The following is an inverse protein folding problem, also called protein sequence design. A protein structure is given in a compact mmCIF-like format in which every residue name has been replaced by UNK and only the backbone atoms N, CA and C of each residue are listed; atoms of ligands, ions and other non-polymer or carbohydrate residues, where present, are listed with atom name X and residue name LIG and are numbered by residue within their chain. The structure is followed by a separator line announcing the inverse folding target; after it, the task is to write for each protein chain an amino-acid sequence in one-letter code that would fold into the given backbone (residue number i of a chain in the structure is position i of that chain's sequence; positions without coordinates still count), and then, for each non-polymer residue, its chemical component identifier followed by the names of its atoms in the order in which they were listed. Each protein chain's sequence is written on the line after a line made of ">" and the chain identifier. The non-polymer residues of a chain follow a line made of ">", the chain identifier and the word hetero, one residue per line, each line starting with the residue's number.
data_IF_700128381211
#
_entry.id   IF_700128381211
#
_cell.length_a   1.000
_cell.length_b   1.000
_cell.length_c   1.000
_cell.angle_alpha   90.00
_cell.angle_beta   90.00
_cell.angle_gamma   90.00
#
_symmetry.space_group_name_H-M   'P 1'
#
loop_
_entity.id
_entity.type
_entity.pdbx_description
1 polymer ?
#
# COMPACT_ATOMS: atom_id res chain seq x y z
N UNK A 1 -2.17 -11.21 -14.90
CA UNK A 1 -2.14 -10.28 -14.08
C UNK A 1 -3.09 -10.26 -12.83
N UNK A 2 -3.96 -11.01 -12.74
CA UNK A 2 -5.49 -11.40 -11.72
C UNK A 2 -4.83 -11.96 -10.43
N UNK A 3 -4.09 -12.67 -10.59
CA UNK A 3 -3.12 -13.63 -9.88
C UNK A 3 -2.32 -13.57 -8.64
N UNK A 4 -1.43 -12.39 -9.03
CA UNK A 4 -0.34 -11.77 -8.49
C UNK A 4 -1.02 -10.76 -7.69
N UNK A 5 -1.84 -9.86 -8.06
CA UNK A 5 -2.31 -8.74 -7.21
C UNK A 5 -2.64 -9.08 -5.78
N UNK A 6 -3.05 -10.03 -5.24
CA UNK A 6 -3.49 -10.03 -4.15
C UNK A 6 -2.11 -10.70 -2.99
N UNK A 7 -1.18 -11.42 -3.57
CA UNK A 7 0.00 -12.06 -3.10
C UNK A 7 0.86 -10.41 -2.62
N UNK A 8 0.93 -9.59 -4.01
CA UNK A 8 1.39 -7.87 -3.75
C UNK A 8 1.21 -7.17 -3.03
N UNK A 9 -0.47 -7.18 -2.78
CA UNK A 9 -0.86 -5.98 -1.95
C UNK A 9 -1.34 -6.66 -0.44
N UNK A 10 -1.38 -7.82 -0.37
CA UNK A 10 -0.59 -8.34 1.31
C UNK A 10 0.99 -8.22 1.96
N UNK A 11 1.67 -8.31 0.91
CA UNK A 11 3.11 -7.67 1.04
C UNK A 11 3.02 -6.78 1.24
N UNK A 12 2.42 -5.28 0.34
CA UNK A 12 2.19 -4.70 1.28
C UNK A 12 1.34 -3.50 1.72
N UNK A 13 0.59 -4.32 2.37
CA UNK A 13 -0.38 -3.74 3.20
C UNK A 13 0.74 -4.54 4.94
N UNK A 14 1.31 -5.44 4.94
CA UNK A 14 1.82 -5.78 5.94
C UNK A 14 3.40 -4.67 6.09
N UNK A 15 3.68 -4.21 4.52
CA UNK A 15 4.88 -3.57 5.18
C UNK A 15 4.44 -1.94 5.51
N UNK A 16 2.93 -1.72 4.94
CA UNK A 16 2.66 -0.24 5.62
C UNK A 16 2.14 -0.19 7.05
N UNK A 17 1.80 -1.52 7.79
CA UNK A 17 1.60 -1.64 9.04
C UNK A 17 2.94 -2.06 10.04
N UNK A 18 3.71 -2.49 8.93
CA UNK A 18 4.97 -2.55 10.01
C UNK A 18 5.59 -0.49 10.84
N UNK A 19 5.61 0.23 9.19
CA UNK A 19 5.43 1.68 8.57
C UNK A 19 4.68 2.51 9.96
N UNK A 20 3.78 1.76 9.94
CA UNK A 20 2.88 2.77 11.13
C UNK A 20 2.93 2.01 12.56
N UNK A 21 3.29 1.01 12.71
CA UNK A 21 3.86 0.19 14.06
C UNK A 21 4.80 1.17 14.55
N UNK A 22 6.15 1.29 13.82
CA UNK A 22 7.05 1.85 14.37
C UNK A 22 7.53 3.26 14.80
N UNK A 23 6.53 3.98 13.59
CA UNK A 23 6.51 5.30 13.37
C UNK A 23 5.24 5.96 14.50
N UNK A 24 4.07 5.61 15.20
CA UNK A 24 3.38 5.48 15.86
C UNK A 24 3.10 4.87 17.16
N UNK A 25 2.77 3.56 16.66
CA UNK A 25 2.27 3.30 17.93
C UNK A 25 3.37 2.34 18.75
N UNK A 26 4.34 1.90 18.57
CA UNK A 26 5.84 1.24 19.09
C UNK A 26 6.88 2.11 18.50
N UNK A 27 7.67 3.02 18.81
CA UNK A 27 8.45 3.36 18.49
C UNK A 27 9.66 2.78 19.58
N UNK A 28 10.67 2.03 18.66
CA UNK A 28 11.44 1.13 19.53
C UNK A 28 12.48 1.83 20.17
N UNK A 29 12.54 2.46 21.52
CA UNK A 29 13.81 2.68 22.15
C UNK A 29 14.96 1.65 22.68
N UNK A 30 15.85 1.21 21.96
CA UNK A 30 16.45 -0.34 22.33
C UNK A 30 17.80 -0.07 22.37
N UNK A 31 18.09 -0.26 23.36
CA UNK A 31 20.01 -1.02 23.50
C UNK A 31 20.32 -1.98 23.63
N UNK A 32 21.38 -2.31 22.18
CA UNK A 32 22.16 -3.17 21.93
C UNK A 32 23.73 -3.31 22.90
N UNK A 33 23.90 -4.36 23.70
CA UNK A 33 23.77 -5.90 23.33
C UNK A 33 22.39 -6.54 24.37
N UNK A 34 21.89 -5.82 25.70
CA UNK A 34 21.39 -6.02 26.43
C UNK A 34 20.16 -6.18 26.12
N UNK A 35 19.67 -6.15 24.55
CA UNK A 35 17.77 -5.97 24.44
C UNK A 35 17.38 -5.61 25.47
N UNK A 36 17.47 -4.53 26.07
CA UNK A 36 16.79 -3.50 27.54
C UNK A 36 16.19 -2.14 26.35
N UNK A 37 15.06 -1.24 27.00
CA UNK A 37 14.98 -0.24 26.32
C UNK A 37 12.94 -0.58 26.68
N UNK A 38 12.64 0.85 26.08
CA UNK A 38 11.29 0.89 25.78
C UNK A 38 10.59 0.94 24.53
N UNK A 39 9.46 0.74 24.29
CA UNK A 39 8.31 1.20 23.45
C UNK A 39 7.92 2.88 23.47
N UNK A 40 7.99 4.03 23.13
CA UNK A 40 7.62 4.75 22.97
C UNK A 40 6.53 4.94 22.03
N UNK A 41 4.93 5.63 22.12
CA UNK A 41 4.13 5.82 21.57
C UNK A 41 2.75 5.55 21.51
N UNK A 42 1.86 5.52 21.44
CA UNK A 42 0.71 4.93 21.31
C UNK A 42 0.10 4.17 22.05
N UNK A 43 0.87 2.88 22.26
CA UNK A 43 0.51 1.91 22.87
C UNK A 43 1.21 1.99 24.18
N UNK A 44 1.93 2.75 24.88
CA UNK A 44 2.79 2.89 25.85
C UNK A 44 2.08 4.21 26.44
N UNK A 45 1.21 4.99 25.73
CA UNK A 45 0.39 5.95 26.48
C UNK A 45 -0.97 5.42 26.75
N UNK A 46 -1.23 4.18 26.15
CA UNK A 46 -2.39 2.95 26.97
C UNK A 46 -2.35 2.18 28.04
N UNK A 47 -1.21 2.32 28.45
CA UNK A 47 -0.60 1.38 29.12
C UNK A 47 -0.38 0.18 28.88
N UNK A 48 -0.06 -0.03 27.37
CA UNK A 48 0.34 -1.47 27.39
C UNK A 48 1.72 -2.20 27.40
N UNK A 49 1.94 -3.00 28.50
CA UNK A 49 3.24 -3.42 28.69
C UNK A 49 4.13 -4.16 27.59
N UNK A 50 5.33 -3.12 27.53
CA UNK A 50 6.58 -3.33 26.55
C UNK A 50 6.88 -4.82 26.53
N UNK A 51 6.62 -5.75 26.82
CA UNK A 51 7.09 -7.00 26.69
C UNK A 51 6.19 -7.18 25.49
N UNK A 52 4.63 -7.22 25.13
CA UNK A 52 3.85 -7.19 24.08
C UNK A 52 4.18 -6.52 22.97
N UNK A 53 4.46 -5.22 23.37
CA UNK A 53 4.68 -4.39 22.04
C UNK A 53 6.34 -5.00 21.17
N UNK A 54 7.39 -5.60 22.04
CA UNK A 54 8.14 -6.20 21.52
C UNK A 54 8.07 -7.03 20.64
N UNK A 55 6.83 -8.22 21.48
CA UNK A 55 6.61 -9.22 20.81
C UNK A 55 5.52 -9.35 19.43
N UNK A 56 4.23 -8.16 19.34
CA UNK A 56 4.02 -7.62 18.07
C UNK A 56 5.02 -6.82 16.85
N UNK A 57 6.09 -6.35 17.54
CA UNK A 57 7.15 -5.78 16.19
C UNK A 57 7.43 -6.78 15.80
N UNK A 58 8.14 -8.23 16.46
CA UNK A 58 9.00 -8.99 15.75
C UNK A 58 7.95 -9.67 14.75
N UNK A 59 6.82 -9.94 15.37
CA UNK A 59 5.58 -10.42 14.50
C UNK A 59 4.97 -10.09 13.68
N UNK A 60 5.05 -8.48 13.21
CA UNK A 60 4.84 -7.97 12.15
C UNK A 60 5.51 -8.06 11.10
N UNK A 61 7.34 -7.98 11.48
CA UNK A 61 8.37 -8.09 10.45
C UNK A 61 8.29 -9.86 10.03
N UNK A 62 8.06 -10.58 10.83
CA UNK A 62 8.53 -12.18 10.65
C UNK A 62 7.17 -12.71 9.49
N UNK A 63 5.65 -11.86 9.65
CA UNK A 63 4.96 -11.92 8.94
C UNK A 63 5.03 -11.52 7.84
N UNK A 64 5.52 -10.12 7.55
CA UNK A 64 5.92 -9.44 6.57
C UNK A 64 7.00 -10.19 5.68
N UNK A 65 8.57 -11.37 6.08
CA UNK A 65 9.15 -11.68 5.26
C UNK A 65 7.85 -13.44 4.74
N UNK A 66 7.13 -13.86 5.53
CA UNK A 66 6.27 -14.56 5.29
C UNK A 66 5.62 -14.11 3.95
N UNK A 67 5.07 -12.82 3.67
CA UNK A 67 4.49 -12.24 2.80
C UNK A 67 5.28 -12.79 0.90
N UNK A 68 6.56 -12.38 1.71
CA UNK A 68 7.44 -12.31 0.28
C UNK A 68 7.84 -13.42 0.06
N UNK A 69 7.95 -14.56 0.83
CA UNK A 69 8.18 -15.88 0.56
C UNK A 69 6.95 -16.50 -0.44
N UNK A 70 5.57 -15.95 0.02
CA UNK A 70 3.98 -16.17 -0.61
C UNK A 70 4.20 -15.46 -2.10
N UNK A 71 4.88 -14.26 -2.09
CA UNK A 71 5.36 -13.88 -3.70
C UNK A 71 6.03 -14.29 -4.36
N UNK A 72 7.13 -15.14 -3.66
CA UNK A 72 7.79 -15.88 -4.74
C UNK A 72 7.29 -17.68 -5.16
N UNK A 73 6.67 -17.82 -4.03
CA UNK A 73 5.85 -19.32 -4.08
C UNK A 73 4.93 -18.97 -5.31
N UNK A 74 4.15 -17.85 -5.32
CA UNK A 74 2.76 -17.86 -6.05
C UNK A 74 3.17 -17.61 -7.64
N UNK A 75 4.28 -17.12 -7.84
CA UNK A 75 5.40 -16.61 -8.82
C UNK A 75 5.70 -17.75 -9.51
N UNK A 76 6.34 -19.04 -8.83
CA UNK A 76 6.93 -19.77 -9.33
C UNK A 76 5.24 -21.14 -9.63
N UNK A 77 4.81 -20.84 -9.06
CA UNK A 77 3.45 -21.79 -9.18
C UNK A 77 2.47 -21.54 -10.38
N UNK A 78 2.44 -19.91 -10.42
CA UNK A 78 1.67 -19.55 -11.85
C UNK A 78 2.46 -20.14 -12.94
N UNK A 79 4.00 -19.88 -12.77
CA UNK A 79 4.55 -20.46 -14.55
C UNK A 79 4.73 -22.21 -14.39
N UNK A 80 4.85 -22.68 -13.50
CA UNK A 80 4.86 -23.94 -13.58
C UNK A 80 3.87 -24.61 -14.00
N UNK A 81 3.97 -25.53 -15.15
CA UNK A 81 2.74 -26.42 -15.67
C UNK A 81 2.95 -27.77 -15.32
N UNK A 82 1.26 -28.05 -14.60
CA UNK A 82 1.20 -29.41 -14.09
C UNK A 82 1.77 -29.82 -12.78
N UNK A 83 1.47 -28.86 -11.83
CA UNK A 83 1.86 -29.66 -10.47
C UNK A 83 0.51 -29.49 -9.69
N UNK A 84 -0.39 -30.84 -9.89
CA UNK A 84 -1.24 -31.00 -9.12
C UNK A 84 -1.15 -31.84 -7.19
N UNK A 85 -0.50 -32.36 -7.13
CA UNK A 85 0.27 -31.95 -5.63
C UNK A 85 0.15 -30.43 -4.78
N UNK A 86 1.63 -30.32 -5.40
CA UNK A 86 1.42 -29.01 -4.91
C UNK A 86 0.63 -27.42 -4.83
N UNK A 87 -0.75 -27.97 -5.73
CA UNK A 87 -2.05 -27.41 -5.52
C UNK A 87 -2.62 -27.88 -4.25
N UNK A 88 -2.41 -28.89 -4.12
CA UNK A 88 -3.10 -29.27 -2.96
C UNK A 88 -2.50 -28.88 -1.40
N UNK A 89 -0.88 -29.05 -1.44
CA UNK A 89 -0.40 -28.72 -0.04
C UNK A 89 -0.71 -27.25 -0.14
N UNK A 90 -0.36 -26.19 -0.99
CA UNK A 90 0.30 -25.07 -0.94
C UNK A 90 -0.75 -24.14 0.15
N UNK A 91 -2.00 -24.43 0.04
CA UNK A 91 -2.72 -23.69 1.15
C UNK A 91 -2.05 -24.11 2.73
N UNK A 92 -2.18 -25.33 3.06
CA UNK A 92 -1.57 -25.51 4.28
C UNK A 92 -0.45 -25.05 4.58
N UNK A 93 1.14 -25.35 3.56
CA UNK A 93 2.14 -24.67 3.48
C UNK A 93 2.13 -23.16 3.64
N UNK A 94 1.38 -22.50 3.13
CA UNK A 94 1.40 -21.35 3.26
C UNK A 94 0.76 -20.29 4.66
N UNK A 95 -0.59 -21.30 5.65
CA UNK A 95 -1.14 -20.86 6.68
C UNK A 95 0.19 -21.36 7.61
N UNK A 96 0.89 -22.43 7.74
CA UNK A 96 1.96 -23.06 8.77
C UNK A 96 2.86 -21.97 8.40
N UNK A 97 3.54 -21.55 7.59
CA UNK A 97 4.32 -20.82 7.22
C UNK A 97 4.37 -19.44 8.24
N UNK A 98 2.36 -18.87 8.21
CA UNK A 98 2.36 -17.60 9.35
C UNK A 98 2.12 -17.93 10.28
N UNK A 99 2.16 -18.97 11.08
CA UNK A 99 1.67 -19.52 12.73
C UNK A 99 3.17 -19.61 12.32
N UNK A 100 4.06 -20.38 12.21
CA UNK A 100 5.45 -20.59 12.49
C UNK A 100 5.52 -18.33 12.15
N UNK A 101 5.31 -17.83 11.23
CA UNK A 101 6.12 -16.25 11.98
C UNK A 101 5.35 -15.40 13.14
N UNK A 102 3.60 -16.37 13.16
CA UNK A 102 3.53 -15.37 14.34
C UNK A 102 3.75 -16.15 15.96
N UNK A 103 4.30 -17.24 16.03
CA UNK A 103 4.64 -18.14 17.40
C UNK A 103 5.78 -18.36 17.55
N UNK A 104 7.22 -18.19 16.34
CA UNK A 104 8.31 -18.12 17.09
C UNK A 104 8.84 -17.89 18.03
N UNK A 105 8.35 -16.49 18.26
CA UNK A 105 8.88 -15.68 19.10
C UNK A 105 7.98 -15.42 20.81
N UNK A 106 7.11 -16.21 21.05
CA UNK A 106 6.43 -16.19 22.17
C UNK A 106 6.96 -16.95 23.41
N UNK A 107 7.66 -17.88 23.03
CA UNK A 107 8.53 -18.32 24.12
C UNK A 107 9.21 -17.15 24.95
N UNK A 108 9.97 -16.19 24.24
CA UNK A 108 10.74 -15.24 25.18
C UNK A 108 9.96 -14.79 26.07
N UNK A 109 8.51 -14.60 25.66
CA UNK A 109 7.51 -13.54 26.41
C UNK A 109 7.28 -14.12 28.21
N UNK A 110 7.53 -15.67 28.36
CA UNK A 110 7.30 -16.26 29.79
C UNK A 110 9.04 -16.17 30.02
N UNK A 111 10.29 -15.68 29.24
CA UNK A 111 11.83 -16.09 30.00
C UNK A 111 12.27 -14.29 29.86
N UNK A 112 11.12 -13.27 29.97
CA UNK A 112 10.87 -11.95 30.88
C UNK A 112 11.20 -12.09 32.09
N UNK A 113 13.04 -11.13 32.54
CA UNK A 113 13.03 -11.26 34.47
C UNK A 113 12.21 -10.36 34.89
N UNK A 114 12.63 -11.03 36.00
CA UNK A 114 11.64 -9.75 36.95
C UNK A 114 12.46 -8.15 36.86
N UNK A 115 11.92 -7.35 36.53
CA UNK A 115 12.08 -5.86 36.49
C UNK A 115 13.14 -5.14 37.59
N UNK A 116 12.29 -5.62 38.82
CA UNK A 116 13.12 -4.92 39.87
C UNK A 116 14.56 -5.21 40.09
N UNK A 117 14.83 -6.54 39.63
CA UNK A 117 16.32 -7.40 39.77
C UNK A 117 16.92 -6.60 38.38
N UNK A 118 16.20 -7.16 37.32
CA UNK A 118 16.56 -6.90 36.12
C UNK A 118 17.40 -5.43 35.51
N UNK A 119 16.77 -4.18 35.98
CA UNK A 119 16.86 -3.15 35.67
C UNK A 119 18.26 -2.84 36.38
N UNK A 120 18.82 -3.20 37.77
CA UNK A 120 20.09 -2.60 38.26
C UNK A 120 21.23 -3.49 37.69
N UNK A 121 20.98 -4.83 37.36
CA UNK A 121 21.98 -5.39 36.14
C UNK A 121 22.40 -4.70 35.21
N UNK A 122 21.47 -3.97 34.25
CA UNK A 122 21.82 -3.65 32.66
C UNK A 122 22.37 -2.09 33.33
N UNK A 123 22.00 -1.15 34.42
CA UNK A 123 22.06 -0.10 34.65
C UNK A 123 23.67 0.06 35.11
N UNK A 124 24.39 -0.70 35.98
CA UNK A 124 25.37 -1.37 36.35
C UNK A 124 26.43 -1.67 34.98
N UNK A 125 26.27 -2.36 34.41
CA UNK A 125 26.61 -2.64 32.97
C UNK A 125 26.79 -1.49 32.01
N UNK A 126 26.01 -0.49 31.88
CA UNK A 126 25.56 0.90 30.81
C UNK A 126 25.09 2.16 32.05
N UNK A 127 26.98 2.62 32.78
CA UNK A 127 26.53 3.55 33.37
C UNK A 127 26.02 4.81 32.68
N UNK A 128 26.27 4.80 31.44
CA UNK A 128 26.16 6.05 30.76
C UNK A 128 24.98 6.34 30.19
N UNK A 129 23.81 5.23 30.26
CA UNK A 129 22.24 5.31 30.32
C UNK A 129 21.40 5.84 31.36
N UNK A 130 22.06 6.11 32.92
CA UNK A 130 21.22 7.15 33.76
C UNK A 130 21.00 8.47 33.26
N UNK A 131 21.38 9.04 32.48
CA UNK A 131 20.64 10.38 32.02
C UNK A 131 19.40 10.02 31.64
N UNK A 132 19.26 8.95 30.53
CA UNK A 132 17.63 8.49 29.91
C UNK A 132 16.89 7.95 30.35
N UNK A 133 17.18 7.84 31.63
CA UNK A 133 16.44 6.93 32.61
C UNK A 133 15.25 7.78 33.44
N UNK A 134 15.51 9.11 33.83
CA UNK A 134 14.93 9.98 34.04
C UNK A 134 13.73 10.43 33.54
N UNK A 135 13.68 10.09 31.86
CA UNK A 135 12.36 10.41 31.12
C UNK A 135 11.52 9.42 30.49
N UNK A 136 12.91 8.02 30.45
CA UNK A 136 12.01 7.12 29.44
C UNK A 136 12.17 5.48 31.02
N UNK A 137 11.46 4.92 31.46
CA UNK A 137 11.55 3.36 32.53
C UNK A 137 12.28 2.59 31.50
N UNK A 138 13.48 2.08 31.82
CA UNK A 138 14.32 1.44 31.24
C UNK A 138 13.71 -0.50 31.73
N UNK A 139 13.37 -1.10 30.63
CA UNK A 139 12.71 -2.85 30.43
C UNK A 139 13.92 -3.25 29.80
N UNK A 140 13.87 -4.39 30.80
CA UNK A 140 14.98 -5.21 30.31
C UNK A 140 14.00 -6.60 29.78
N UNK A 141 14.46 -7.19 28.36
CA UNK A 141 13.30 -7.96 27.89
C UNK A 141 13.84 -9.19 28.27
N UNK A 142 15.46 -9.25 28.33
CA UNK A 142 16.27 -10.56 28.49
C UNK A 142 17.73 -10.12 29.08
N UNK A 143 18.15 -10.51 29.99
CA UNK A 143 19.38 -10.60 30.38
C UNK A 143 20.55 -11.81 29.89
N UNK A 144 19.75 -12.50 29.04
CA UNK A 144 20.82 -13.95 28.09
C UNK A 144 20.05 -13.19 26.86
N UNK A 145 20.77 -12.19 25.80
CA UNK A 145 20.13 -12.53 24.66
C UNK A 145 20.98 -13.22 23.59
N UNK A 146 21.74 -14.29 24.01
CA UNK A 146 22.18 -14.95 22.84
C UNK A 146 20.87 -16.30 22.09
N UNK A 147 20.32 -16.73 22.76
CA UNK A 147 18.86 -17.84 22.77
C UNK A 147 18.45 -16.66 21.50
N UNK A 148 17.64 -15.48 21.76
CA UNK A 148 16.58 -14.92 21.00
C UNK A 148 17.41 -14.41 19.94
N UNK A 149 19.00 -14.02 19.51
CA UNK A 149 19.67 -14.13 18.62
C UNK A 149 19.58 -14.88 17.49
N UNK A 150 20.07 -16.18 17.89
CA UNK A 150 19.96 -17.25 17.70
C UNK A 150 18.71 -17.93 16.67
N UNK A 151 17.35 -17.34 18.17
CA UNK A 151 16.22 -18.09 17.17
C UNK A 151 16.02 -17.10 15.93
N UNK A 152 16.30 -15.26 15.93
CA UNK A 152 15.69 -15.07 14.98
C UNK A 152 16.28 -15.45 13.67
N UNK A 153 17.97 -15.37 14.37
CA UNK A 153 18.80 -16.12 12.95
C UNK A 153 18.43 -17.55 11.85
N UNK A 154 17.95 -18.63 13.15
CA UNK A 154 17.39 -19.78 12.37
C UNK A 154 16.27 -19.47 11.78
N UNK A 155 15.21 -18.51 11.84
CA UNK A 155 14.26 -18.18 11.34
C UNK A 155 14.67 -17.34 9.97
N UNK A 156 15.31 -16.46 10.10
CA UNK A 156 16.08 -15.79 9.12
C UNK A 156 16.31 -16.52 7.89
N UNK A 157 17.39 -17.21 8.26
CA UNK A 157 17.91 -18.53 7.30
C UNK A 157 16.87 -19.08 6.95
N UNK A 158 15.96 -19.95 7.29
CA UNK A 158 15.03 -20.70 6.77
C UNK A 158 14.13 -19.77 6.02
N UNK A 159 13.67 -18.68 6.32
CA UNK A 159 12.69 -18.06 5.49
C UNK A 159 13.69 -17.43 4.11
N UNK A 160 15.22 -17.01 4.35
CA UNK A 160 15.93 -17.25 3.09
C UNK A 160 15.89 -17.92 2.34
N UNK A 161 16.02 -19.08 2.73
CA UNK A 161 16.13 -20.34 2.07
C UNK A 161 15.12 -20.78 1.55
N UNK A 162 13.96 -20.96 2.01
CA UNK A 162 12.73 -20.69 1.24
C UNK A 162 11.97 -19.52 0.02
N UNK A 163 12.83 -18.40 -0.02
CA UNK A 163 12.25 -17.40 -1.14
C UNK A 163 13.60 -18.01 -2.13
N UNK A 164 14.98 -18.25 -1.57
CA UNK A 164 15.69 -18.27 -2.54
C UNK A 164 15.41 -19.94 -3.34
N UNK A 165 15.30 -20.61 -2.66
CA UNK A 165 14.32 -22.00 -3.49
C UNK A 165 13.25 -21.85 -4.41
N UNK A 166 12.39 -20.94 -4.18
CA UNK A 166 10.90 -20.35 -5.38
C UNK A 166 12.04 -19.71 -6.26
N UNK A 167 12.98 -18.87 -5.72
CA UNK A 167 13.36 -18.31 -6.81
C UNK A 167 14.24 -19.00 -8.16
N UNK A 168 15.25 -19.65 -7.75
CA UNK A 168 15.89 -21.27 -7.71
C UNK A 168 14.80 -21.89 -8.98
N UNK A 169 13.78 -22.23 -8.50
CA UNK A 169 12.75 -22.83 -9.11
C UNK A 169 11.98 -22.29 -10.12
N UNK A 170 11.58 -21.20 -10.16
CA UNK A 170 11.26 -19.81 -10.90
C UNK A 170 12.05 -19.65 -12.00
N UNK A 171 13.40 -19.60 -11.96
CA UNK A 171 14.67 -19.37 -12.92
C UNK A 171 14.88 -20.45 -13.83
N UNK A 172 14.43 -21.97 -13.32
CA UNK A 172 14.45 -23.33 -13.77
C UNK A 172 13.20 -23.36 -14.34
N UNK A 173 12.30 -23.09 -14.26
CA UNK A 173 11.21 -23.07 -15.19
C UNK A 173 11.26 -22.49 -16.42
N UNK A 174 11.24 -20.88 -16.40
CA UNK A 174 11.82 -19.99 -17.26
C UNK A 174 13.18 -20.67 -18.02
N UNK A 175 14.17 -21.31 -17.86
CA UNK A 175 15.02 -21.97 -18.77
C UNK A 175 14.51 -22.63 -19.59
N UNK A 176 13.90 -23.71 -18.75
CA UNK A 176 13.27 -25.15 -19.34
C UNK A 176 12.35 -24.74 -20.59
N UNK A 177 11.27 -23.52 -20.58
CA UNK A 177 10.55 -22.88 -21.18
C UNK A 177 11.09 -22.62 -22.43
N UNK A 178 12.03 -21.71 -22.50
CA UNK A 178 13.47 -21.12 -23.29
C UNK A 178 13.61 -22.09 -24.31
N UNK A 179 14.32 -23.21 -23.31
CA UNK A 179 15.19 -24.04 -24.00
C UNK A 179 13.82 -24.55 -25.04
N UNK A 180 12.75 -25.39 -24.57
CA UNK A 180 11.80 -26.25 -25.59
C UNK A 180 11.02 -25.36 -26.09
N UNK A 181 11.27 -24.39 -26.72
CA UNK A 181 10.52 -23.27 -27.31
C UNK A 181 8.73 -23.32 -26.88
N UNK A 182 8.76 -23.55 -25.86
CA UNK A 182 6.83 -23.87 -25.50
C UNK A 182 6.15 -22.43 -25.09
N UNK A 183 7.13 -21.28 -25.29
CA UNK A 183 6.55 -19.97 -25.35
C UNK A 183 7.97 -18.97 -25.43
N UNK A 184 6.93 -17.78 -25.95
CA UNK A 184 7.70 -17.07 -27.18
C UNK A 184 9.09 -16.60 -26.36
N UNK A 185 10.46 -16.07 -26.75
CA UNK A 185 11.24 -15.50 -26.41
C UNK A 185 11.02 -13.87 -25.64
N UNK A 186 10.12 -12.98 -26.66
CA UNK A 186 9.78 -11.90 -26.23
C UNK A 186 9.13 -12.04 -24.56
N UNK A 187 8.06 -13.13 -24.45
CA UNK A 187 7.47 -13.47 -23.22
C UNK A 187 8.29 -13.96 -22.06
N UNK A 188 9.01 -14.79 -22.01
CA UNK A 188 10.18 -15.23 -21.25
C UNK A 188 10.88 -14.06 -20.91
N UNK A 189 11.26 -13.49 -21.69
CA UNK A 189 12.26 -11.95 -21.36
C UNK A 189 11.50 -10.98 -20.20
N UNK A 190 10.29 -10.96 -20.77
CA UNK A 190 9.26 -10.52 -19.94
C UNK A 190 9.00 -11.02 -18.51
N UNK A 191 8.88 -11.90 -18.33
CA UNK A 191 9.06 -12.70 -17.00
C UNK A 191 10.02 -12.75 -16.54
N UNK A 192 11.32 -12.68 -17.00
CA UNK A 192 12.84 -12.17 -16.29
C UNK A 192 13.11 -10.49 -15.78
N UNK A 193 12.35 -10.04 -16.74
CA UNK A 193 12.93 -9.12 -16.66
C UNK A 193 11.81 -8.15 -15.03
N UNK A 194 10.56 -8.94 -14.92
CA UNK A 194 10.05 -8.87 -14.11
C UNK A 194 10.64 -9.43 -12.28
N UNK A 195 10.84 -10.63 -12.57
CA UNK A 195 11.29 -11.20 -11.52
C UNK A 195 12.56 -10.64 -11.09
N UNK A 196 13.60 -10.08 -11.77
CA UNK A 196 14.56 -9.53 -11.34
C UNK A 196 14.05 -7.91 -10.82
N UNK A 197 13.19 -7.50 -11.21
CA UNK A 197 12.26 -6.26 -10.96
C UNK A 197 11.61 -6.42 -9.16
N UNK A 198 11.58 -7.38 -9.30
CA UNK A 198 10.75 -8.29 -8.03
C UNK A 198 11.44 -8.17 -6.74
N UNK A 199 13.03 -8.46 -7.09
CA UNK A 199 14.48 -9.11 -6.12
C UNK A 199 14.57 -7.66 -6.30
N UNK A 200 14.53 -7.12 -7.06
CA UNK A 200 15.29 -5.81 -6.35
C UNK A 200 13.90 -5.25 -5.45
N UNK A 201 13.09 -4.85 -6.08
CA UNK A 201 12.17 -4.44 -4.88
C UNK A 201 12.02 -5.38 -3.65
N UNK A 202 12.32 -6.31 -3.19
CA UNK A 202 11.87 -7.30 -2.25
C UNK A 202 13.47 -7.50 -1.39
N UNK A 203 14.70 -7.54 -2.14
CA UNK A 203 15.60 -7.58 -1.62
C UNK A 203 16.68 -6.35 -1.09
N UNK A 204 16.22 -4.63 -1.64
CA UNK A 204 16.93 -3.47 -1.36
C UNK A 204 16.54 -3.55 0.36
N UNK A 205 15.38 -3.53 0.75
CA UNK A 205 14.96 -3.46 1.95
C UNK A 205 15.13 -4.51 3.18
N UNK A 206 15.45 -5.75 2.66
CA UNK A 206 16.44 -6.55 3.11
C UNK A 206 17.38 -6.44 3.60
N UNK A 207 18.07 -5.67 2.41
CA UNK A 207 19.29 -5.55 2.90
C UNK A 207 19.77 -4.03 3.35
N UNK A 208 19.35 -3.48 3.48
CA UNK A 208 19.05 -2.48 4.44
C UNK A 208 18.66 -2.30 5.64
N UNK A 209 17.57 -3.34 6.22
CA UNK A 209 17.32 -4.02 7.28
C UNK A 209 18.94 -4.73 7.77
N UNK A 210 19.03 -6.02 7.45
CA UNK A 210 19.60 -6.83 7.80
C UNK A 210 21.07 -6.55 7.54
N UNK A 211 21.66 -5.55 7.08
CA UNK A 211 23.41 -5.48 7.11
C UNK A 211 23.59 -5.02 8.49
N UNK A 212 22.86 -3.96 8.77
CA UNK A 212 22.75 -3.37 9.98
C UNK A 212 22.81 -4.03 11.17
N UNK A 213 21.76 -5.01 11.25
CA UNK A 213 21.39 -6.22 12.24
C UNK A 213 22.80 -7.03 12.24
N UNK A 214 23.58 -7.17 11.19
CA UNK A 214 24.56 -8.36 11.79
C UNK A 214 25.46 -7.82 12.11
N UNK A 215 25.93 -6.85 12.64
CA UNK A 215 26.80 -5.72 13.65
C UNK A 215 25.96 -6.51 15.16
N UNK A 216 24.95 -7.20 15.26
CA UNK A 216 24.56 -7.60 16.90
C UNK A 216 25.37 -9.03 16.64
N UNK A 217 25.78 -9.57 15.89
CA UNK A 217 26.73 -10.74 15.69
C UNK A 217 27.63 -10.92 16.71
N UNK A 218 28.37 -9.23 16.24
CA UNK A 218 29.52 -9.28 16.94
C UNK A 218 29.48 -8.34 18.87
N UNK A 219 28.57 -7.35 18.56
CA UNK A 219 28.23 -6.68 20.16
C UNK A 219 27.48 -7.89 20.54
N UNK A 220 26.53 -8.61 20.50
CA UNK A 220 26.27 -9.73 21.41
C UNK A 220 26.91 -10.26 21.99
N UNK A 221 27.42 -11.20 21.66
CA UNK A 221 28.44 -12.61 22.20
C UNK A 221 29.41 -11.53 23.03
N UNK A 222 30.21 -10.55 22.44
CA UNK A 222 31.32 -9.64 22.98
C UNK A 222 30.99 -8.64 24.53
N UNK A 223 29.62 -8.31 24.33
CA UNK A 223 28.86 -7.78 25.54
C UNK A 223 29.02 -6.42 25.44
N UNK A 224 29.07 -6.10 24.11
CA UNK A 224 30.13 -4.10 23.75
C UNK A 224 28.61 -3.60 23.29
N UNK A 225 28.46 -2.58 24.29
CA UNK A 225 27.92 -1.90 24.16
C UNK A 225 28.15 -0.45 23.34
N UNK A 226 27.66 -0.22 22.03
CA UNK A 226 28.30 1.19 21.54
C UNK A 226 26.84 1.92 20.61
N UNK A 227 26.74 3.06 21.44
CA UNK A 227 25.27 3.38 21.09
C UNK A 227 25.53 4.01 19.74
N UNK A 228 26.71 4.57 19.00
CA UNK A 228 26.88 5.04 17.56
C UNK A 228 26.13 4.44 16.57
N UNK A 229 26.47 2.89 17.01
CA UNK A 229 26.01 1.82 16.19
C UNK A 229 24.73 0.96 16.23
N UNK A 230 24.13 1.39 17.65
CA UNK A 230 22.93 1.25 17.51
C UNK A 230 21.83 2.03 17.15
N UNK A 231 22.32 3.49 16.94
CA UNK A 231 21.51 4.78 16.33
C UNK A 231 21.58 4.41 14.73
N UNK A 232 22.65 4.21 14.56
CA UNK A 232 22.69 3.75 12.91
C UNK A 232 22.35 2.45 12.42
N UNK A 233 22.03 1.10 13.39
CA UNK A 233 21.03 0.13 12.99
C UNK A 233 19.50 0.90 13.12
N UNK A 234 19.01 1.82 13.66
CA UNK A 234 17.82 2.50 13.58
C UNK A 234 17.51 3.54 12.18
N UNK A 235 18.28 4.06 12.31
CA UNK A 235 18.62 4.90 11.09
C UNK A 235 18.18 4.07 10.32
N UNK A 236 18.72 3.18 9.46
CA UNK A 236 19.44 2.46 8.28
C UNK A 236 17.73 1.57 8.19
N UNK A 237 17.10 0.85 9.26
CA UNK A 237 16.34 0.71 9.51
C UNK A 237 14.55 1.62 9.01
N UNK A 238 15.26 3.07 9.44
CA UNK A 238 14.13 3.69 9.44
C UNK A 238 13.96 4.10 7.51
N UNK A 239 15.46 4.12 7.37
CA UNK A 239 15.53 4.63 5.94
C UNK A 239 14.90 3.48 4.67
N UNK A 240 14.83 2.29 4.86
CA UNK A 240 14.70 1.48 4.49
C UNK A 240 13.30 1.68 3.61
N UNK A 241 12.29 2.29 4.15
CA UNK A 241 10.62 2.35 3.82
C UNK A 241 11.25 3.61 2.53
N UNK A 242 11.32 4.45 2.73
CA UNK A 242 12.15 5.67 1.71
C UNK A 242 12.75 5.21 0.42
N UNK A 243 13.71 4.16 0.81
CA UNK A 243 14.49 3.65 0.05
C UNK A 243 13.78 2.72 -0.92
N UNK A 244 12.98 1.58 -0.77
CA UNK A 244 11.56 0.78 -1.00
C UNK A 244 11.07 1.55 -1.82
N UNK A 245 10.41 2.74 -1.80
CA UNK A 245 9.51 3.79 -2.71
C UNK A 245 10.22 4.02 -3.76
N UNK A 246 11.54 4.53 -3.28
CA UNK A 246 12.43 5.50 -4.81
C UNK A 246 12.47 4.19 -5.63
N UNK A 247 12.92 2.94 -5.15
CA UNK A 247 13.26 1.66 -6.03
C UNK A 247 12.00 1.81 -6.84
N UNK A 248 11.04 1.39 -6.30
CA UNK A 248 10.06 0.91 -7.01
C UNK A 248 9.47 2.36 -8.36
N UNK A 249 9.67 3.42 -7.98
CA UNK A 249 9.40 4.41 -8.91
C UNK A 249 10.40 4.33 -10.16
N UNK A 250 11.53 4.25 -9.89
CA UNK A 250 12.81 4.06 -10.85
C UNK A 250 12.40 3.13 -11.42
N UNK A 251 12.17 1.29 -11.05
CA UNK A 251 12.45 0.06 -11.77
C UNK A 251 11.14 -0.09 -12.70
N UNK A 252 10.19 0.56 -11.86
CA UNK A 252 8.89 0.39 -12.49
C UNK A 252 8.38 1.09 -13.59
N UNK A 253 8.45 1.14 -14.89
CA UNK A 253 8.22 1.75 -15.94
C UNK A 253 6.80 2.81 -15.75
N UNK A 254 5.59 1.93 -15.27
CA UNK A 254 4.41 3.08 -15.21
C UNK A 254 4.29 3.90 -14.52
N UNK A 255 5.14 3.72 -13.40
CA UNK A 255 5.06 4.58 -11.97
C UNK A 255 6.11 5.74 -12.33
N UNK A 256 7.31 5.12 -13.05
CA UNK A 256 8.49 6.42 -13.31
C UNK A 256 7.75 7.21 -14.45
N UNK A 257 7.47 6.93 -15.43
CA UNK A 257 6.38 7.41 -16.45
C UNK A 257 4.72 8.71 -15.86
N UNK A 258 4.48 8.27 -14.86
CA UNK A 258 3.50 8.54 -14.34
C UNK A 258 4.17 9.88 -13.39
N UNK A 259 5.26 9.36 -12.47
CA UNK A 259 6.07 10.04 -11.58
C UNK A 259 6.92 11.43 -12.32
N UNK A 260 6.95 11.14 -13.46
CA UNK A 260 7.70 12.14 -14.21
C UNK A 260 6.91 13.49 -15.06
N UNK A 261 5.68 12.41 -15.27
CA UNK A 261 4.41 13.34 -15.80
C UNK A 261 3.51 13.88 -14.69
N UNK A 262 3.97 13.80 -13.46
CA UNK A 262 3.36 14.71 -12.38
C UNK A 262 4.88 15.74 -12.13
N UNK A 263 6.21 15.31 -12.06
CA UNK A 263 6.97 16.05 -11.79
C UNK A 263 7.35 16.79 -13.04
N UNK A 264 6.60 16.97 -13.95
CA UNK A 264 6.46 17.77 -15.18
C UNK A 264 5.49 18.83 -15.26
N UNK A 265 4.66 18.38 -14.23
CA UNK A 265 4.06 19.94 -13.70
C UNK A 265 4.63 20.94 -12.96
N UNK A 266 5.21 21.87 -13.80
CA UNK A 266 6.20 22.29 -12.95
C UNK A 266 5.15 23.35 -12.18
N UNK A 267 4.18 23.54 -12.48
CA UNK A 267 3.05 24.78 -12.36
C UNK A 267 2.58 24.26 -10.74
N UNK A 268 2.40 22.51 -10.39
CA UNK A 268 2.81 22.65 -8.67
C UNK A 268 3.64 23.11 -7.86
N UNK A 269 5.11 22.77 -8.28
CA UNK A 269 5.94 23.45 -7.87
C UNK A 269 6.12 24.95 -7.39
N UNK A 270 5.72 25.78 -8.45
CA UNK A 270 5.79 26.71 -8.73
C UNK A 270 4.37 27.89 -7.91
N UNK A 271 3.38 26.82 -8.30
CA UNK A 271 2.12 27.47 -6.96
C UNK A 271 2.44 27.17 -5.58
N UNK A 272 2.92 25.94 -5.31
CA UNK A 272 3.92 26.11 -4.00
C UNK A 272 4.45 27.15 -3.16
N UNK A 273 5.98 26.70 -4.59
CA UNK A 273 7.05 27.93 -4.23
C UNK A 273 5.92 29.34 -3.91
N UNK A 274 5.09 29.84 -4.73
CA UNK A 274 4.60 31.29 -4.23
C UNK A 274 3.37 31.54 -3.42
N UNK A 275 3.03 30.20 -2.97
CA UNK A 275 2.46 30.35 -1.39
C UNK A 275 2.92 30.37 -0.09
N UNK A 276 4.41 29.67 -0.13
CA UNK A 276 5.49 30.37 0.76
C UNK A 276 6.71 30.78 0.92
N UNK A 277 7.03 31.98 -0.77
CA UNK A 277 7.51 32.68 -1.26
C UNK A 277 7.84 33.63 -0.02
N UNK A 278 6.72 33.90 0.78
CA UNK A 278 7.32 35.15 2.01
C UNK A 278 7.28 34.47 3.50
N UNK A 279 7.36 33.43 3.35
CA UNK A 279 7.27 32.69 4.88
C UNK A 279 8.92 32.20 5.32
N UNK A 280 8.57 32.65 6.78
CA UNK A 280 10.17 32.92 7.27
C UNK A 280 10.44 31.53 8.43
N UNK A 281 9.32 30.73 8.68
CA UNK A 281 9.12 29.19 9.03
C UNK A 281 9.52 29.81 10.66
N UNK A 282 9.29 30.47 11.42
CA UNK A 282 10.16 30.73 12.41
C UNK A 282 9.19 30.35 13.69
N UNK A 283 8.31 29.86 13.61
CA UNK A 283 6.89 29.26 14.41
C UNK A 283 7.31 27.86 15.39
N UNK A 284 6.78 28.03 16.72
CA UNK A 284 7.25 26.66 17.18
C UNK A 284 7.17 25.39 17.36
N UNK A 285 6.30 25.37 16.31
CA UNK A 285 6.00 23.54 15.46
C UNK A 285 5.71 23.89 13.92
N UNK A 286 6.84 23.98 13.42
CA UNK A 286 6.39 23.86 11.71
C UNK A 286 6.65 22.65 11.57
N UNK A 287 5.07 22.14 10.68
CA UNK A 287 4.71 20.54 10.85
C UNK A 287 4.09 20.90 9.48
N UNK A 288 4.24 19.35 8.61
CA UNK A 288 3.87 19.67 6.84
C UNK A 288 1.85 19.56 7.34
N UNK A 289 1.23 19.25 8.75
CA UNK A 289 0.23 19.23 9.32
C UNK A 289 -0.29 20.65 9.37
N UNK A 290 0.42 22.00 9.71
CA UNK A 290 0.42 22.97 10.53
C UNK A 290 0.99 24.19 9.67
N UNK A 291 0.18 24.65 9.13
CA UNK A 291 0.55 25.88 7.84
C UNK A 291 0.52 27.10 8.46
N UNK A 292 2.11 28.15 8.99
CA UNK A 292 2.73 28.80 9.66
C UNK A 292 1.18 30.13 9.10
N UNK A 293 0.88 31.36 10.09
CA UNK A 293 -0.05 32.15 10.15
C UNK A 293 0.27 32.92 8.71
N UNK A 294 1.53 33.29 8.18
CA UNK A 294 1.55 34.00 7.06
C UNK A 294 1.39 33.71 6.31
N UNK A 295 1.40 32.27 5.49
CA UNK A 295 1.06 31.54 4.32
C UNK A 295 -0.02 31.08 4.34
N UNK A 296 -1.10 31.11 5.50
CA UNK A 296 -2.53 30.65 5.87
C UNK A 296 -3.56 31.08 4.62
N UNK A 297 -3.41 32.41 4.42
CA UNK A 297 -4.50 32.99 3.72
C UNK A 297 -4.32 32.48 2.26
N UNK A 298 -3.05 32.41 1.67
CA UNK A 298 -2.52 32.05 -0.02
C UNK A 298 -2.74 30.26 0.08
N UNK A 299 -2.89 29.64 1.23
CA UNK A 299 -3.44 27.88 1.08
C UNK A 299 -4.52 27.90 1.25
N UNK A 300 -5.50 28.89 1.87
CA UNK A 300 -7.20 28.68 1.70
C UNK A 300 -7.47 29.37 0.56
N UNK A 301 -6.69 30.08 -0.26
CA UNK A 301 -6.84 30.35 -2.06
C UNK A 301 -6.94 29.47 -2.67
N UNK A 302 -5.37 29.05 -2.73
CA UNK A 302 -5.41 27.42 -3.15
C UNK A 302 -6.29 26.44 -3.37
N UNK A 303 -7.20 26.20 -2.06
CA UNK A 303 -8.32 25.12 -1.22
C UNK A 303 -9.19 25.71 -2.03
N UNK A 304 -9.61 26.74 -2.26
CA UNK A 304 -10.91 27.38 -2.84
C UNK A 304 -10.83 27.11 -4.63
N UNK A 305 -9.69 27.33 -4.74
CA UNK A 305 -9.12 27.35 -6.35
C UNK A 305 -9.38 26.15 -6.74
N UNK A 306 -9.14 24.87 -6.08
CA UNK A 306 -9.07 23.55 -6.38
C UNK A 306 -10.57 23.04 -6.54
N UNK A 307 -11.27 23.66 -4.94
CA UNK A 307 -13.15 23.38 -5.17
C UNK A 307 -13.08 24.02 -6.57
N UNK A 308 -13.30 25.05 -7.36
CA UNK A 308 -13.71 25.48 -8.14
C UNK A 308 -13.73 24.33 -9.61
N UNK A 309 -12.13 24.59 -9.71
CA UNK A 309 -11.74 23.60 -10.96
C UNK A 309 -12.54 22.24 -10.63
N UNK A 310 -12.60 21.66 -9.36
CA UNK A 310 -12.85 20.26 -9.17
C UNK A 310 -14.85 20.51 -9.83
N UNK A 311 -15.33 21.79 -9.42
CA UNK A 311 -16.95 22.04 -9.91
C UNK A 311 -16.99 22.04 -11.43
N UNK A 312 -15.99 22.89 -12.16
CA UNK A 312 -15.51 23.06 -13.41
C UNK A 312 -15.78 21.83 -13.96
N UNK A 313 -14.63 20.81 -13.66
CA UNK A 313 -14.56 19.40 -14.15
C UNK A 313 -16.09 18.55 -14.01
N UNK A 314 -16.51 18.48 -12.55
CA UNK A 314 -17.87 18.38 -12.56
C UNK A 314 -18.94 18.35 -13.81
N UNK A 315 -19.07 19.90 -13.62
CA UNK A 315 -20.31 20.52 -14.77
C UNK A 315 -19.45 19.89 -16.16
N UNK A 316 -18.34 19.84 -16.66
CA UNK A 316 -17.51 19.67 -18.11
C UNK A 316 -18.35 18.32 -18.48
N UNK A 317 -18.34 17.63 -17.62
CA UNK A 317 -18.38 16.00 -17.23
C UNK A 317 -20.18 15.76 -17.84
N UNK A 318 -20.97 16.39 -17.08
CA UNK A 318 -22.28 16.78 -16.85
C UNK A 318 -22.63 17.13 -18.14
N UNK A 319 -21.92 18.05 -18.64
CA UNK A 319 -22.47 18.79 -20.58
C UNK A 319 -21.71 17.45 -21.38
N UNK A 320 -20.79 17.02 -21.03
CA UNK A 320 -20.44 15.71 -22.28
C UNK A 320 -21.65 14.77 -22.03
N UNK A 321 -22.05 13.96 -20.95
CA UNK A 321 -23.31 13.26 -20.62
C UNK A 321 -24.67 13.78 -20.98
N UNK A 322 -24.99 14.87 -21.30
CA UNK A 322 -26.09 15.68 -22.05
C UNK A 322 -25.42 15.56 -23.86
N UNK A 323 -24.50 15.95 -23.51
CA UNK A 323 -24.22 15.81 -25.39
C UNK A 323 -24.18 14.37 -26.18
N UNK A 324 -23.38 13.54 -25.12
CA UNK A 324 -24.05 11.82 -25.33
C UNK A 324 -25.29 11.53 -25.69
N UNK A 325 -26.86 11.90 -24.54
CA UNK A 325 -27.45 11.81 -24.69
C UNK A 325 -28.31 12.30 -26.05
N UNK A 326 -27.53 13.66 -26.63
CA UNK A 326 -28.34 13.98 -28.07
C UNK A 326 -27.60 13.10 -29.07
N UNK A 327 -26.73 12.59 -28.65
CA UNK A 327 -25.81 12.35 -29.81
C UNK A 327 -26.50 10.89 -30.10
N UNK A 328 -27.19 10.07 -29.00
CA UNK A 328 -27.50 8.90 -28.71
C UNK A 328 -28.39 8.41 -30.45
N UNK A 329 -29.22 8.89 -30.51
CA UNK A 329 -30.10 8.20 -31.29
C UNK A 329 -29.67 8.99 -33.12
N UNK A 330 -28.41 9.59 -33.29
CA UNK A 330 -27.67 9.99 -34.42
C UNK A 330 -26.75 8.73 -34.59
N UNK A 331 -26.15 8.46 -33.45
CA UNK A 331 -25.21 7.23 -34.04
C UNK A 331 -25.34 5.85 -33.93
N UNK A 332 -26.56 5.86 -33.43
CA UNK A 332 -27.87 4.68 -33.59
C UNK A 332 -27.59 4.05 -34.90
N UNK A 333 -27.77 4.92 -35.87
CA UNK A 333 -27.77 4.79 -37.06
C UNK A 333 -26.33 4.46 -37.98
N UNK A 334 -25.46 4.88 -37.01
CA UNK A 334 -23.95 4.37 -38.07
C UNK A 334 -23.67 3.21 -37.80
N UNK A 335 -22.34 2.85 -38.71
CA UNK A 335 -22.06 1.65 -38.47
C UNK A 335 -21.38 1.06 -36.91
N UNK A 336 -21.69 -0.18 -36.80
CA UNK A 336 -21.29 -0.92 -35.73
C UNK A 336 -19.88 -0.35 -34.85
N UNK A 337 -19.21 -0.61 -35.61
CA UNK A 337 -17.60 0.16 -35.04
C UNK A 337 -18.49 1.60 -34.47
N UNK A 338 -18.66 2.47 -34.88
CA UNK A 338 -18.96 3.39 -34.75
C UNK A 338 -20.17 3.64 -33.21
N UNK A 339 -21.06 2.47 -33.04
CA UNK A 339 -21.97 2.20 -32.38
C UNK A 339 -21.29 1.56 -30.70
N UNK A 340 -20.35 0.82 -31.01
CA UNK A 340 -19.56 0.34 -29.73
C UNK A 340 -18.71 1.12 -29.83
N UNK A 341 -17.73 2.48 -30.38
CA UNK A 341 -17.03 3.29 -29.63
C UNK A 341 -17.66 3.88 -28.84
N UNK A 342 -18.77 4.80 -29.10
CA UNK A 342 -19.52 5.68 -28.89
C UNK A 342 -20.57 5.19 -27.15
N UNK A 343 -20.86 3.64 -27.55
CA UNK A 343 -21.41 3.17 -26.05
C UNK A 343 -19.80 2.63 -24.84
N UNK A 344 -18.72 2.87 -25.72
CA UNK A 344 -18.00 2.36 -25.04
C UNK A 344 -17.05 4.00 -24.14
N UNK A 345 -17.43 5.02 -25.38
CA UNK A 345 -17.60 6.71 -24.25
C UNK A 345 -17.97 7.20 -23.80
N UNK A 346 -19.60 6.50 -24.01
CA UNK A 346 -20.39 6.50 -22.64
C UNK A 346 -20.21 6.40 -21.66
N UNK A 347 -19.99 4.71 -20.95
CA UNK A 347 -19.66 4.50 -20.80
C UNK A 347 -18.46 4.75 -19.58
N UNK A 348 -17.70 5.22 -20.16
CA UNK A 348 -16.10 5.96 -19.64
C UNK A 348 -16.55 6.77 -19.06
N UNK A 349 -17.41 8.10 -19.81
CA UNK A 349 -17.70 9.40 -19.22
C UNK A 349 -18.62 9.27 -17.83
N UNK A 350 -19.36 8.11 -18.11
CA UNK A 350 -20.87 7.66 -16.56
C UNK A 350 -19.62 7.68 -15.26
N UNK A 351 -18.55 6.39 -15.59
CA UNK A 351 -17.41 6.25 -15.18
C UNK A 351 -16.93 7.40 -14.27
N UNK A 352 -16.61 8.33 -15.12
CA UNK A 352 -15.73 9.33 -14.73
C UNK A 352 -16.66 10.54 -14.42
N UNK A 353 -17.54 10.74 -14.66
CA UNK A 353 -18.54 11.49 -13.73
C UNK A 353 -18.56 11.02 -12.55
N UNK A 354 -18.97 9.96 -12.02
CA UNK A 354 -19.14 9.31 -10.44
C UNK A 354 -18.16 9.54 -9.85
N UNK A 355 -16.84 9.49 -10.35
CA UNK A 355 -15.35 9.94 -9.67
C UNK A 355 -15.74 11.57 -9.54
N UNK A 356 -15.74 12.10 -10.52
CA UNK A 356 -15.34 13.56 -10.44
C UNK A 356 -16.91 14.21 -9.27
N UNK A 357 -17.62 14.19 -8.94
CA UNK A 357 -18.71 14.24 -8.29
C UNK A 357 -18.56 13.38 -6.81
N UNK A 358 -17.75 12.46 -6.82
CA UNK A 358 -17.50 11.49 -5.48
C UNK A 358 -16.16 12.53 -5.20
N UNK A 359 -15.48 12.96 -5.85
CA UNK A 359 -14.00 14.11 -5.65
C UNK A 359 -14.44 15.29 -4.89
N UNK A 360 -15.30 15.59 -5.92
CA UNK A 360 -16.13 17.35 -5.22
C UNK A 360 -16.72 17.06 -4.03
N UNK A 361 -17.89 16.09 -4.01
CA UNK A 361 -18.64 15.92 -2.85
C UNK A 361 -17.91 15.91 -1.21
N UNK A 362 -16.80 14.70 -1.24
CA UNK A 362 -15.88 14.39 -0.60
C UNK A 362 -14.84 15.64 -0.10
N UNK A 363 -14.06 15.81 -1.06
CA UNK A 363 -13.26 17.78 -1.28
C UNK A 363 -13.85 18.81 -0.23
N UNK A 364 -15.32 18.98 -0.98
CA UNK A 364 -16.00 19.42 -0.49
C UNK A 364 -16.40 19.66 1.30
N UNK A 365 -16.90 18.46 1.31
CA UNK A 365 -16.86 18.14 2.97
C UNK A 365 -16.13 18.81 3.58
N UNK A 366 -14.48 17.72 2.98
CA UNK A 366 -12.94 17.79 3.83
C UNK A 366 -12.41 19.30 3.84
N UNK A 367 -12.72 20.42 3.12
CA UNK A 367 -12.36 21.49 3.07
C UNK A 367 -13.66 22.18 3.71
N UNK A 368 -14.70 22.08 3.94
CA UNK A 368 -15.75 22.94 4.86
C UNK A 368 -15.56 22.50 6.05
N UNK A 369 -14.77 21.12 6.77
CA UNK A 369 -14.74 20.93 8.21
C UNK A 369 -13.49 21.73 8.65
N UNK A 370 -12.54 21.55 7.34
CA UNK A 370 -11.27 22.22 7.92
C UNK A 370 -11.39 24.34 8.06
N UNK A 371 -12.27 24.22 6.84
CA UNK A 371 -12.79 26.14 7.10
C UNK A 371 -13.54 26.05 8.59
N UNK A 372 -14.12 25.41 9.18
CA UNK A 372 -15.06 25.30 9.46
C UNK A 372 -13.95 24.85 11.36
N UNK A 373 -13.19 24.44 11.58
CA UNK A 373 -11.89 23.77 12.36
C UNK A 373 -11.38 25.30 12.75
N UNK A 374 -11.01 25.50 11.58
CA UNK A 374 -9.90 26.70 11.27
C UNK A 374 -10.33 27.98 11.88
N UNK A 375 -11.81 28.82 11.37
CA UNK A 375 -12.55 30.03 11.86
C UNK A 375 -13.16 29.79 13.05
N UNK A 376 -13.67 28.76 13.17
CA UNK A 376 -14.49 28.55 14.20
C UNK A 376 -14.11 27.07 15.74
N UNK A 377 -12.76 26.88 15.67
CA UNK A 377 -13.16 25.48 16.19
C UNK A 377 -12.14 26.15 17.54
N UNK A 378 -11.81 27.44 17.47
CA UNK A 378 -11.46 27.60 19.05
C UNK A 378 -12.29 28.55 19.81
N UNK A 379 -13.47 28.49 19.12
CA UNK A 379 -14.86 29.25 20.43
C UNK A 379 -15.26 27.31 20.32
N UNK A 380 -15.45 26.85 19.66
CA UNK A 380 -16.37 25.98 19.76
C UNK A 380 -15.27 24.46 20.67
N UNK A 381 -14.40 24.67 20.91
CA UNK A 381 -13.20 23.43 20.99
C UNK A 381 -13.44 23.88 22.83
N UNK A 382 -13.36 25.15 23.31
CA UNK A 382 -13.16 25.85 24.56
C UNK A 382 -11.62 25.71 24.92
N UNK A 383 -10.51 24.92 24.76
CA UNK A 383 -9.42 24.53 24.82
C UNK A 383 -8.55 24.87 23.96
N UNK A 384 -7.25 25.35 24.05
CA UNK A 384 -6.16 25.37 23.33
C UNK A 384 -5.59 23.84 22.32
N UNK A 385 -5.39 22.90 23.58
CA UNK A 385 -5.61 21.93 23.31
C UNK A 385 -6.26 21.08 21.93
N UNK A 386 -7.39 21.26 22.84
CA UNK A 386 -8.39 20.52 21.73
C UNK A 386 -9.05 20.72 20.60
N UNK A 387 -8.33 22.24 20.62
CA UNK A 387 -8.13 22.71 18.99
C UNK A 387 -7.19 22.58 18.29
N UNK A 388 -6.19 22.30 18.45
CA UNK A 388 -4.84 21.80 17.90
C UNK A 388 -5.08 20.71 17.42
N UNK A 389 -5.34 19.42 18.65
CA UNK A 389 -5.78 18.18 18.36
C UNK A 389 -6.56 18.20 17.08
N UNK A 390 -7.75 18.68 16.87
CA UNK A 390 -8.96 18.83 15.90
C UNK A 390 -8.48 19.46 14.65
N UNK A 391 -7.28 20.12 14.73
CA UNK A 391 -6.76 20.34 13.44
C UNK A 391 -5.67 19.70 13.19
N UNK A 392 -5.18 19.12 13.63
CA UNK A 392 -4.20 18.09 13.44
C UNK A 392 -4.89 17.00 12.92
N UNK A 393 -5.86 16.36 13.21
CA UNK A 393 -6.44 15.23 13.04
C UNK A 393 -7.13 15.57 11.54
N UNK A 394 -7.91 16.59 11.05
CA UNK A 394 -8.14 17.10 10.34
C UNK A 394 -7.53 17.28 8.81
N UNK A 395 -5.84 17.43 9.51
CA UNK A 395 -4.59 17.42 8.38
C UNK A 395 -4.51 16.24 8.29
N UNK A 396 -4.19 15.16 8.92
CA UNK A 396 -3.28 14.34 9.36
C UNK A 396 -3.71 13.31 8.03
N UNK A 397 -4.78 12.73 7.52
CA UNK A 397 -5.73 11.88 6.79
C UNK A 397 -6.83 12.31 5.66
N UNK A 398 -6.43 12.70 4.47
CA UNK A 398 -7.43 12.69 3.76
C UNK A 398 -8.36 11.55 3.21
N UNK A 399 -9.01 10.97 4.15
CA UNK A 399 -9.79 10.08 4.06
C UNK A 399 -10.19 9.00 3.40
N UNK A 400 -10.61 10.73 2.43
CA UNK A 400 -11.88 10.85 1.51
C UNK A 400 -11.22 10.31 0.63
N UNK A 401 -9.50 10.32 0.21
CA UNK A 401 -8.56 9.27 -0.60
C UNK A 401 -8.90 7.91 -0.80
N UNK A 402 -9.13 7.29 -0.16
CA UNK A 402 -9.72 5.95 0.36
C UNK A 402 -11.31 5.76 -0.12
N UNK A 403 -11.88 6.86 0.57
CA UNK A 403 -12.95 6.35 0.16
C UNK A 403 -13.60 6.57 -1.69
N UNK A 404 -12.75 7.23 -2.06
CA UNK A 404 -12.85 7.60 -3.37
C UNK A 404 -12.29 6.09 -4.34
N UNK A 405 -11.07 5.62 -3.85
CA UNK A 405 -10.61 4.68 -4.66
C UNK A 405 -11.46 3.60 -4.66
N UNK A 406 -12.27 3.27 -3.47
CA UNK A 406 -13.31 2.49 -2.65
C UNK A 406 -14.69 2.23 -3.73
N UNK A 407 -15.15 3.58 -3.80
CA UNK A 407 -16.33 3.72 -5.02
C UNK A 407 -15.93 3.98 -6.15
N UNK A 408 -14.73 3.79 -6.61
CA UNK A 408 -14.10 3.54 -8.44
C UNK A 408 -14.56 2.06 -8.51
N UNK A 409 -13.74 1.32 -7.25
CA UNK A 409 -13.65 -0.08 -7.19
C UNK A 409 -15.20 -0.36 -7.51
N UNK A 410 -15.85 0.28 -6.39
CA UNK A 410 -17.20 -0.77 -6.89
C UNK A 410 -17.95 0.09 -8.21
N UNK A 411 -17.83 1.25 -8.02
CA UNK A 411 -18.00 1.67 -10.02
C UNK A 411 -18.30 0.89 -11.25
N UNK A 412 -16.56 0.83 -11.11
CA UNK A 412 -16.38 0.39 -12.46
C UNK A 412 -16.62 -1.25 -12.24
N UNK A 413 -16.93 -1.96 -10.89
CA UNK A 413 -17.65 -3.81 -11.02
C UNK A 413 -18.99 -3.52 -11.25
N UNK A 414 -19.80 -2.92 -10.78
CA UNK A 414 -20.95 -2.70 -11.50
C UNK A 414 -20.98 -2.34 -12.62
N UNK A 415 -20.17 -1.49 -13.73
CA UNK A 415 -20.42 -1.18 -15.20
C UNK A 415 -19.49 -2.34 -15.45
N UNK A 416 -18.74 -3.34 -15.07
CA UNK A 416 -18.38 -4.25 -15.76
C UNK A 416 -19.14 -5.34 -16.16
N UNK A 417 -20.10 -5.80 -14.46
CA UNK A 417 -20.95 -6.97 -14.30
C UNK A 417 -22.17 -6.82 -15.62
N UNK A 418 -22.65 -5.13 -15.40
CA UNK A 418 -24.01 -5.04 -16.52
C UNK A 418 -23.20 -4.63 -17.59
N UNK A 419 -21.99 -4.74 -18.27
CA UNK A 419 -21.66 -5.15 -19.61
C UNK A 419 -21.35 -6.18 -20.08
N UNK A 420 -21.29 -7.33 -18.94
CA UNK A 420 -20.78 -8.71 -19.28
C UNK A 420 -22.46 -9.28 -19.55
N UNK A 421 -23.64 -8.70 -18.56
CA UNK A 421 -24.33 -9.19 -18.79
C UNK A 421 -25.63 -8.41 -19.76
N UNK A 422 -25.10 -7.79 -20.61
CA UNK A 422 -25.70 -7.10 -21.37
C UNK A 422 -25.09 -7.70 -22.77
N UNK A 423 -23.80 -8.27 -22.56
CA UNK A 423 -22.37 -9.28 -23.81
C UNK A 423 -23.29 -10.55 -23.75
N UNK A 424 -23.82 -10.43 -22.86
CA UNK A 424 -24.05 -12.29 -22.27
C UNK A 424 -25.98 -12.45 -23.20
N UNK A 425 -26.58 -10.85 -23.07
CA UNK A 425 -27.78 -11.74 -23.05
C UNK A 425 -27.58 -11.57 -24.59
N UNK A 426 -27.19 -10.01 -25.14
CA UNK A 426 -27.29 -10.26 -26.66
C UNK A 426 -26.31 -11.31 -27.84
N UNK A 427 -25.15 -11.67 -27.03
CA UNK A 427 -24.49 -12.69 -27.90
C UNK A 427 -25.23 -13.57 -27.50
N UNK A 428 -26.24 -14.13 -26.53
CA UNK A 428 -27.00 -15.27 -26.88
C UNK A 428 -28.35 -15.38 -27.84
N UNK A 429 -28.02 -14.63 -29.20
CA UNK A 429 -27.98 -15.42 -30.46
C UNK A 429 -27.20 -16.87 -30.27
N UNK A 430 -27.88 -17.61 -29.94
CA UNK A 430 -26.94 -19.31 -30.34
C UNK A 430 -27.07 -19.05 -31.43
N UNK A 431 -25.53 -19.31 -32.64
CA UNK A 431 -25.77 -19.81 -33.96
C UNK A 431 -25.95 -21.57 -34.10
N UNK A 432 -26.12 -22.71 -33.20
CA UNK A 432 -25.83 -23.62 -33.17
C UNK A 432 -26.88 -24.22 -32.51
N UNK A 433 -27.53 -25.40 -32.86
CA UNK A 433 -28.98 -26.27 -32.25
C UNK A 433 -30.72 -25.59 -32.65
N UNK A 434 -31.16 -25.75 -32.31
CA UNK A 434 -32.54 -25.71 -32.09
C UNK A 434 -32.36 -24.36 -31.66
N UNK A 435 -31.72 -23.64 -30.97
CA UNK A 435 -32.16 -22.39 -30.63
C UNK A 435 -31.89 -21.23 -30.95
N UNK A 436 -30.32 -21.73 -31.81
CA UNK A 436 -30.18 -21.00 -33.02
C UNK A 436 -31.10 -21.05 -34.35
N UNK A 437 -31.49 -22.19 -35.05
CA UNK A 437 -32.56 -22.07 -36.12
C UNK A 437 -33.65 -21.17 -35.46
N UNK A 438 -33.87 -21.06 -34.12
CA UNK A 438 -35.51 -20.32 -33.59
C UNK A 438 -34.95 -18.79 -33.84
N UNK A 439 -33.72 -18.05 -33.48
CA UNK A 439 -33.18 -17.20 -33.31
C UNK A 439 -33.06 -16.13 -34.83
N UNK A 440 -32.47 -17.24 -36.23
CA UNK A 440 -32.77 -17.09 -37.33
C UNK A 440 -33.48 -16.86 -37.98
N UNK A 441 -34.61 -17.74 -37.43
CA UNK A 441 -36.10 -17.86 -37.82
C UNK A 441 -36.57 -16.33 -37.69
N UNK A 442 -36.89 -15.99 -36.25
CA UNK A 442 -37.29 -15.18 -35.72
C UNK A 442 -36.59 -13.51 -36.23
N UNK A 443 -35.08 -13.74 -36.32
CA UNK A 443 -34.33 -12.85 -37.52
C UNK A 443 -34.93 -12.34 -38.63
N UNK A 444 -35.46 -13.10 -39.45
CA UNK A 444 -35.21 -13.75 -40.79
C UNK A 444 -37.09 -12.88 -40.93
N UNK A 445 -38.10 -13.60 -40.09
CA UNK A 445 -39.14 -13.28 -39.96
C UNK A 445 -39.94 -11.57 -39.32
N UNK A 446 -38.94 -11.04 -38.26
CA UNK A 446 -38.88 -9.87 -38.64
C UNK A 446 -38.91 -8.70 -39.81
N UNK A 447 -37.52 -9.38 -40.30
CA UNK A 447 -36.66 -8.11 -41.17
C UNK A 447 -37.77 -8.85 -42.69
N UNK A 448 -38.62 -9.72 -42.97
CA UNK A 448 -39.84 -9.98 -44.00
C UNK A 448 -41.03 -8.96 -43.48
N UNK A 449 -41.39 -9.16 -41.79
CA UNK A 449 -42.65 -8.35 -41.52
C UNK A 449 -42.20 -7.31 -41.61
N UNK A 450 -41.05 -6.94 -41.53
CA UNK A 450 -40.39 -4.83 -41.53
C UNK A 450 -40.34 -5.03 -43.24
N UNK A 451 -40.43 -5.24 -44.09
CA UNK A 451 -40.47 -5.18 -45.89
C UNK A 451 -41.91 -5.28 -46.12
N UNK A 452 -42.80 -6.19 -45.65
CA UNK A 452 -44.35 -6.32 -45.50
C UNK A 452 -44.94 -5.30 -45.19
N UNK A 453 -45.09 -4.78 -44.22
CA UNK A 453 -45.59 -3.22 -43.27
C UNK A 453 -45.06 -2.24 -44.05
N UNK A 454 -44.56 -2.04 -45.27
CA UNK A 454 -44.28 -1.05 -45.95
C UNK A 454 -43.82 0.46 -45.36
N UNK A 455 -43.24 0.62 -44.11
CA UNK A 455 -42.29 1.69 -43.58
C UNK A 455 -40.87 1.55 -43.99
N UNK A 456 -40.56 1.95 -45.01
CA UNK A 456 -39.41 2.99 -45.33
C UNK A 456 -39.05 4.18 -44.91
#
# INVERSE_FOLDING_TARGET
>A
MSSVKWSLLNLHVWSSVLDVYWSTFAIPFVIFPYMAGNGIGVLSMLGLNTGYQVYFSVMIVSVLVATMVRVYENRWFLLSRNRKLWRRIRGYACILNYIISAMFFIPFLFFVPDQMKAVPVVLEKTPCYHLYTQTIPLYVFTLNPIPVLATVALFSVLQISLMSLFVCLTVRVLSIQARRNTTSQYTVTLHRKFLYALMAQTGLPVILVFCPLLSLFYLVPMGYHNQMITNFIFISVSLHGFFSTVLLLLVHQPYRLATLRILKCGFNFYTFYKIFENEKFRDIFNSFLMLPSTSATQFTIYLWTLLYIKFGNTMANMVLLIVHSILKPQYQKSSLTTKYAMEEITKTSKFTMTITFTHLLFFGIYTACSLFVRVLGQQFFGSFINFYVARGINCAVPTYNLVIVIVGFISLYHLNRKRNQAVTTNVQMMSIGNEGAKNYDEAITNKWATVVSGKV
#
